data_IF_926623779199
#
_entry.id   IF_926623779199
#
_cell.length_a   1.000
_cell.length_b   1.000
_cell.length_c   1.000
_cell.angle_alpha   90.00
_cell.angle_beta   90.00
_cell.angle_gamma   90.00
#
_symmetry.space_group_name_H-M   'P 1'
#
loop_
_entity.id
_entity.type
_entity.pdbx_description
1 polymer ?
#
# COMPACT_ATOMS: atom_id res chain seq x y z
N UNK A 1 -11.77 28.44 -4.84
CA UNK A 1 -10.73 28.09 -4.00
C UNK A 1 -9.67 27.71 -4.19
N UNK A 2 -8.08 28.18 -4.32
CA UNK A 2 -6.93 27.89 -4.68
C UNK A 2 -6.58 26.14 -3.82
N UNK A 3 -6.76 25.50 -4.65
CA UNK A 3 -6.09 24.25 -3.40
C UNK A 3 -4.92 24.13 -4.51
N UNK A 4 -3.90 24.84 -3.88
CA UNK A 4 -2.07 24.18 -4.22
C UNK A 4 -2.24 23.47 -3.41
N UNK A 5 -1.30 22.63 -4.24
CA UNK A 5 -0.36 21.38 -2.94
C UNK A 5 0.33 21.88 -1.92
N UNK A 6 -0.14 21.39 -0.91
CA UNK A 6 0.74 22.05 0.42
C UNK A 6 2.11 22.10 0.14
N UNK A 7 2.81 23.16 -0.22
CA UNK A 7 4.01 23.32 -0.15
C UNK A 7 4.84 22.83 1.31
N UNK A 8 3.70 23.01 2.54
CA UNK A 8 4.59 23.10 4.14
C UNK A 8 4.98 21.53 4.14
N UNK A 9 6.09 21.23 4.62
CA UNK A 9 6.20 19.89 4.78
C UNK A 9 5.14 19.43 6.20
N UNK A 10 4.32 18.68 5.81
CA UNK A 10 3.47 17.78 6.95
C UNK A 10 4.66 17.45 7.89
N UNK A 11 4.02 17.81 9.32
CA UNK A 11 4.48 17.60 10.55
C UNK A 11 4.84 16.10 10.55
N UNK A 12 5.62 15.55 11.17
CA UNK A 12 5.78 14.32 11.74
C UNK A 12 5.14 14.30 12.49
N UNK A 13 3.59 13.65 12.57
CA UNK A 13 2.48 13.39 13.96
C UNK A 13 3.55 12.61 14.65
N UNK A 14 3.91 12.42 15.91
CA UNK A 14 4.02 11.65 17.14
C UNK A 14 2.92 10.50 16.91
N UNK A 15 3.64 9.58 16.65
CA UNK A 15 2.88 8.41 16.85
C UNK A 15 2.18 8.00 18.25
N UNK A 16 1.12 7.99 18.87
CA UNK A 16 0.94 8.25 20.37
C UNK A 16 0.81 6.34 20.95
N UNK A 17 1.82 6.27 21.91
CA UNK A 17 1.46 4.69 22.09
C UNK A 17 0.17 4.68 22.12
N UNK A 18 -0.05 3.31 21.43
CA UNK A 18 -1.57 2.72 21.76
C UNK A 18 -1.69 2.23 23.25
N UNK A 19 -2.64 3.88 24.04
CA UNK A 19 -3.18 3.62 25.11
C UNK A 19 -4.40 3.35 25.41
N UNK A 20 -4.85 2.69 25.49
CA UNK A 20 -6.67 2.02 26.00
C UNK A 20 -6.81 2.32 27.09
N UNK A 21 -7.45 3.31 27.84
CA UNK A 21 -7.63 3.88 28.58
C UNK A 21 -9.39 3.58 29.11
N UNK A 22 -8.79 1.80 29.72
CA UNK A 22 -10.43 1.52 30.65
C UNK A 22 -10.80 1.69 32.00
N UNK A 23 -11.85 1.69 32.30
CA UNK A 23 -12.11 1.93 33.73
C UNK A 23 -12.91 0.84 34.13
N UNK A 24 -11.59 0.12 34.60
CA UNK A 24 -12.08 -1.31 35.56
C UNK A 24 -12.51 -1.18 36.92
N UNK A 25 -14.27 -2.07 36.88
CA UNK A 25 -14.55 -1.52 38.14
C UNK A 25 -13.70 -2.42 39.40
N UNK A 26 -13.82 -1.79 40.34
CA UNK A 26 -14.36 -1.00 41.11
C UNK A 26 -13.68 0.90 41.16
N UNK A 27 -12.45 0.70 40.40
CA UNK A 27 -11.60 1.90 40.96
C UNK A 27 -10.83 2.96 39.46
N UNK A 28 -11.50 2.44 38.50
CA UNK A 28 -11.51 3.31 37.51
C UNK A 28 -9.99 3.21 36.74
N UNK A 29 -9.27 2.07 37.19
CA UNK A 29 -8.35 2.11 36.58
C UNK A 29 -7.28 1.93 35.84
N UNK A 30 -6.33 3.02 35.05
CA UNK A 30 -5.38 3.68 33.65
C UNK A 30 -4.85 1.75 33.36
N UNK A 31 -5.26 1.53 31.95
CA UNK A 31 -4.15 0.32 31.47
C UNK A 31 -3.97 0.66 30.59
N UNK A 32 -2.31 0.99 30.66
CA UNK A 32 -1.43 1.11 29.57
C UNK A 32 -1.10 -0.32 29.15
N UNK A 33 -1.14 -0.23 27.71
CA UNK A 33 -0.84 -1.82 26.90
C UNK A 33 0.52 -1.44 26.28
N UNK A 34 1.58 -0.35 27.25
CA UNK A 34 2.37 -0.32 26.89
C UNK A 34 3.58 -1.48 26.50
N UNK A 35 3.19 -2.68 27.02
CA UNK A 35 4.20 -3.96 26.89
C UNK A 35 3.99 -4.48 25.89
N UNK A 36 2.75 -4.18 25.22
CA UNK A 36 2.80 -5.13 24.19
C UNK A 36 3.99 -5.31 23.13
N UNK A 37 3.90 -6.21 23.15
CA UNK A 37 5.30 -6.26 21.77
C UNK A 37 4.94 -6.49 20.23
N UNK A 38 5.13 -5.35 20.11
CA UNK A 38 4.33 -5.33 18.22
C UNK A 38 5.48 -5.68 17.64
N UNK A 39 4.83 -6.97 16.61
CA UNK A 39 5.56 -7.55 15.86
C UNK A 39 6.62 -6.58 15.20
N UNK A 40 7.99 -6.70 14.58
CA UNK A 40 8.66 -5.86 13.93
C UNK A 40 8.44 -5.45 12.23
N UNK A 41 7.59 -6.34 11.92
CA UNK A 41 7.13 -6.32 10.66
C UNK A 41 6.19 -5.17 10.40
N UNK A 42 5.67 -4.73 12.14
CA UNK A 42 4.22 -3.79 11.64
C UNK A 42 4.44 -2.44 12.59
N UNK A 43 5.67 -2.11 12.63
CA UNK A 43 6.87 -0.96 13.18
C UNK A 43 6.43 0.20 12.05
N UNK A 44 6.18 -0.32 10.91
CA UNK A 44 6.33 0.81 10.04
C UNK A 44 4.89 1.10 9.62
N UNK A 45 4.05 0.35 9.48
CA UNK A 45 2.39 0.43 9.23
C UNK A 45 1.65 2.08 9.82
N UNK A 46 2.39 2.53 10.47
CA UNK A 46 1.78 3.64 11.54
C UNK A 46 2.49 5.17 10.37
N UNK A 47 3.77 4.64 9.67
CA UNK A 47 4.10 5.94 9.06
C UNK A 47 3.69 6.14 7.32
N UNK A 48 3.29 4.12 6.72
CA UNK A 48 2.84 4.67 5.78
C UNK A 48 1.06 5.07 6.02
N UNK A 49 0.22 4.81 7.13
CA UNK A 49 -0.91 5.81 7.17
C UNK A 49 -0.61 6.98 7.21
N UNK A 50 0.17 7.55 7.76
CA UNK A 50 0.89 9.12 7.65
C UNK A 50 0.62 9.63 6.14
N UNK A 51 1.46 8.46 5.57
CA UNK A 51 1.71 9.24 4.22
C UNK A 51 0.32 9.06 3.33
N UNK A 52 -0.42 8.31 4.00
CA UNK A 52 -1.81 7.69 3.13
C UNK A 52 -2.61 9.21 3.69
N UNK A 53 -2.66 9.60 4.75
CA UNK A 53 -3.28 10.88 5.05
C UNK A 53 -2.95 12.21 4.60
N UNK A 54 -1.82 12.37 4.23
CA UNK A 54 -0.93 13.55 3.68
C UNK A 54 -1.17 13.39 2.44
N UNK A 55 -1.08 12.68 1.58
CA UNK A 55 -1.86 12.34 -0.02
C UNK A 55 -3.28 12.89 -0.48
N UNK A 56 -4.03 11.82 0.57
CA UNK A 56 -5.63 11.96 0.76
C UNK A 56 -5.89 13.73 0.88
N UNK A 57 -5.37 14.59 1.53
CA UNK A 57 -5.24 15.96 1.27
C UNK A 57 -5.34 16.74 0.13
N UNK A 58 -4.50 16.04 -0.99
CA UNK A 58 -4.53 16.59 -2.22
C UNK A 58 -5.67 16.60 -3.50
N UNK A 59 -5.95 17.52 -3.75
CA UNK A 59 -7.81 17.70 -4.52
C UNK A 59 -7.48 16.53 -5.40
N UNK A 60 -8.75 15.99 -5.42
CA UNK A 60 -8.84 14.91 -6.13
C UNK A 60 -9.40 15.26 -7.99
N UNK A 61 -9.27 16.91 -8.03
CA UNK A 61 -8.93 17.27 -9.51
C UNK A 61 -7.89 16.70 -10.07
N UNK A 62 -7.95 15.82 -10.77
CA UNK A 62 -6.78 15.41 -12.01
C UNK A 62 -6.49 16.88 -12.89
N UNK A 63 -7.31 17.76 -13.44
CA UNK A 63 -7.47 18.74 -14.16
C UNK A 63 -6.63 20.40 -13.47
N UNK A 64 -6.68 20.28 -12.33
CA UNK A 64 -6.04 21.42 -11.89
C UNK A 64 -4.92 21.26 -11.23
N UNK A 65 -3.87 20.43 -11.19
CA UNK A 65 -2.95 20.01 -10.87
C UNK A 65 -1.55 20.00 -11.49
N UNK A 66 -0.76 20.70 -11.30
CA UNK A 66 0.43 19.92 -11.90
C UNK A 66 1.30 19.07 -11.08
N UNK A 67 0.21 17.70 -10.49
CA UNK A 67 0.93 16.63 -10.18
C UNK A 67 1.25 15.65 -11.54
N UNK A 68 2.45 15.84 -12.20
CA UNK A 68 2.88 14.69 -12.82
C UNK A 68 3.80 13.69 -12.35
N UNK A 69 4.25 13.29 -13.65
CA UNK A 69 4.86 11.78 -13.20
C UNK A 69 6.54 12.69 -12.15
N UNK A 70 6.78 13.93 -13.23
CA UNK A 70 8.18 14.48 -12.69
C UNK A 70 8.08 14.87 -11.30
N UNK A 71 6.63 15.71 -10.81
CA UNK A 71 6.43 15.91 -9.48
C UNK A 71 6.43 14.93 -8.43
N UNK A 72 6.38 13.70 -9.09
CA UNK A 72 6.03 12.23 -8.03
C UNK A 72 7.02 11.97 -7.78
N UNK A 73 8.53 11.95 -8.61
CA UNK A 73 9.37 11.57 -8.99
C UNK A 73 10.14 12.36 -7.90
N UNK A 74 10.40 13.54 -8.22
CA UNK A 74 11.05 14.76 -7.86
C UNK A 74 10.75 14.23 -6.24
N UNK A 75 9.65 14.15 -5.82
CA UNK A 75 9.14 14.12 -4.04
C UNK A 75 9.50 12.51 -3.73
N UNK A 76 10.22 11.44 -4.53
CA UNK A 76 10.93 10.17 -3.94
C UNK A 76 11.97 10.70 -2.98
N UNK A 77 12.00 9.78 -1.84
CA UNK A 77 12.87 10.10 -0.22
C UNK A 77 14.07 9.64 -1.43
N UNK A 78 15.19 10.44 -1.16
CA UNK A 78 16.49 10.21 -1.36
C UNK A 78 17.19 9.05 -1.01
N UNK A 79 17.78 8.15 -1.81
CA UNK A 79 18.48 6.94 -1.08
C UNK A 79 19.67 7.20 0.11
N UNK A 80 20.15 8.22 0.43
CA UNK A 80 20.78 9.03 1.58
C UNK A 80 20.01 8.98 2.91
N UNK A 81 18.52 9.54 2.39
CA UNK A 81 17.59 9.02 3.68
C UNK A 81 17.77 7.98 4.16
N UNK A 82 18.44 6.95 5.15
CA UNK A 82 18.68 6.31 6.02
C UNK A 82 17.28 6.29 7.08
N UNK A 83 16.23 6.87 6.59
CA UNK A 83 15.18 6.82 7.26
C UNK A 83 13.97 5.54 7.19
N UNK A 84 13.82 4.59 6.97
CA UNK A 84 12.84 3.61 6.58
C UNK A 84 11.53 4.33 6.54
N UNK A 85 10.97 4.79 7.84
CA UNK A 85 10.17 5.74 7.87
C UNK A 85 9.92 6.63 6.89
N UNK A 86 10.47 7.46 6.22
CA UNK A 86 10.37 8.22 5.47
C UNK A 86 9.64 7.33 3.74
N UNK A 87 10.45 6.65 3.74
CA UNK A 87 10.36 5.53 2.58
C UNK A 87 8.66 4.52 2.72
N UNK A 88 8.50 4.57 3.76
CA UNK A 88 7.32 3.57 4.09
C UNK A 88 6.07 4.89 3.91
N UNK A 89 6.13 6.31 4.40
CA UNK A 89 5.00 6.86 4.33
C UNK A 89 4.91 7.38 3.17
N UNK A 90 6.50 7.61 2.02
CA UNK A 90 6.03 7.98 1.00
C UNK A 90 5.10 6.61 0.02
N UNK A 91 5.53 5.07 0.50
CA UNK A 91 4.53 3.91 0.21
C UNK A 91 3.11 4.32 0.34
N UNK A 92 2.62 5.13 1.45
CA UNK A 92 1.37 5.38 1.50
C UNK A 92 0.87 6.37 0.87
N UNK A 93 1.72 7.45 0.84
CA UNK A 93 1.37 8.67 0.16
C UNK A 93 1.03 8.21 -1.43
N UNK A 94 2.09 7.29 -2.10
CA UNK A 94 1.40 6.81 -3.40
C UNK A 94 0.24 6.24 -3.57
N UNK A 95 -0.12 5.42 -2.69
CA UNK A 95 -1.51 4.53 -2.47
C UNK A 95 -2.32 6.14 -2.50
N UNK A 96 -2.22 7.08 -1.86
CA UNK A 96 -3.29 8.06 -1.98
C UNK A 96 -3.05 8.78 -2.97
N UNK A 97 -2.49 9.13 -3.68
CA UNK A 97 -1.99 9.84 -4.72
C UNK A 97 -3.15 8.78 -6.11
N UNK A 98 -2.88 7.59 -5.74
CA UNK A 98 -3.79 6.72 -6.61
C UNK A 98 -5.35 6.89 -6.17
N UNK A 99 -5.61 6.72 -4.97
CA UNK A 99 -6.70 6.86 -5.04
C UNK A 99 -7.58 8.25 -5.20
N UNK A 100 -6.69 8.88 -5.70
CA UNK A 100 -6.97 10.60 -5.91
C UNK A 100 -6.89 10.40 -7.62
N UNK A 101 -6.71 9.77 -7.84
CA UNK A 101 -6.22 9.19 -9.76
C UNK A 101 -5.14 9.56 -10.22
N UNK A 102 -4.54 10.56 -9.49
CA UNK A 102 -2.75 10.99 -10.29
C UNK A 102 -2.14 10.06 -10.28
N UNK A 103 -1.88 8.89 -9.69
CA UNK A 103 -1.34 7.73 -10.59
C UNK A 103 -1.45 7.30 -12.06
N UNK A 104 -2.46 7.72 -12.72
CA UNK A 104 -3.05 8.02 -14.42
C UNK A 104 -2.21 8.28 -14.71
N UNK A 105 -1.32 9.10 -14.40
CA UNK A 105 0.10 9.76 -15.33
C UNK A 105 1.40 9.84 -14.88
N UNK A 106 1.45 8.15 -14.27
CA UNK A 106 2.56 7.80 -14.05
C UNK A 106 2.98 7.69 -14.96
N UNK A 107 4.35 7.39 -15.18
CA UNK A 107 5.24 6.92 -16.68
C UNK A 107 5.48 5.07 -16.31
N UNK A 108 5.48 4.47 -17.65
CA UNK A 108 5.60 3.22 -17.16
C UNK A 108 6.99 2.90 -16.53
N UNK A 109 8.19 3.50 -17.33
CA UNK A 109 9.30 3.40 -16.44
C UNK A 109 9.33 3.73 -15.06
N UNK A 110 9.08 4.97 -14.26
CA UNK A 110 9.02 5.15 -13.04
C UNK A 110 8.21 4.20 -11.90
N UNK A 111 7.15 3.85 -12.84
CA UNK A 111 6.66 2.70 -12.24
C UNK A 111 7.20 1.48 -11.89
N UNK A 112 7.67 0.85 -13.11
CA UNK A 112 9.06 -0.05 -12.83
C UNK A 112 9.91 0.02 -12.18
N UNK A 113 10.81 1.33 -12.10
CA UNK A 113 11.86 1.91 -11.12
C UNK A 113 11.43 1.52 -9.79
N UNK A 114 10.56 1.99 -9.39
CA UNK A 114 9.36 1.58 -7.93
C UNK A 114 9.36 0.27 -7.79
N UNK A 115 8.95 -0.42 -8.16
CA UNK A 115 8.53 -2.35 -8.36
C UNK A 115 10.04 -3.03 -8.40
N UNK A 116 10.70 -2.37 -8.79
CA UNK A 116 12.45 -3.44 -9.00
C UNK A 116 13.16 -3.32 -8.25
N UNK A 117 13.37 -1.67 -7.32
CA UNK A 117 13.97 -0.85 -6.24
C UNK A 117 13.47 -0.62 -5.41
N UNK A 118 12.26 -0.20 -5.26
CA UNK A 118 11.28 -0.22 -4.46
C UNK A 118 11.45 -1.27 -3.10
N UNK A 119 11.12 -0.58 -1.97
CA UNK A 119 10.97 -1.60 -0.69
C UNK A 119 9.55 -2.46 -0.26
N UNK A 120 9.36 -3.41 -0.14
CA UNK A 120 7.77 -4.50 -0.23
C UNK A 120 6.75 -3.64 0.60
N UNK A 121 7.07 -2.25 1.17
CA UNK A 121 5.38 -0.93 1.52
C UNK A 121 5.59 -0.24 0.31
N UNK A 122 6.83 0.30 -0.66
CA UNK A 122 6.73 0.90 -1.99
C UNK A 122 5.55 0.06 -3.09
N UNK A 123 5.98 -1.13 -2.94
CA UNK A 123 5.27 -2.10 -3.63
C UNK A 123 3.60 -2.47 -3.44
N UNK A 124 3.46 -2.32 -2.08
CA UNK A 124 1.71 -2.65 -1.55
C UNK A 124 1.51 -1.07 -2.24
N UNK A 125 1.83 0.40 -1.75
CA UNK A 125 1.37 1.08 -1.90
C UNK A 125 1.19 1.54 -3.55
N UNK A 126 2.17 1.25 -4.54
CA UNK A 126 1.82 1.61 -5.53
C UNK A 126 0.88 0.86 -6.75
N UNK A 127 1.28 -0.70 -5.93
CA UNK A 127 0.14 -1.56 -6.75
C UNK A 127 -1.43 -1.18 -6.54
N UNK A 128 -1.70 -0.99 -5.14
CA UNK A 128 -3.15 -0.75 -4.66
C UNK A 128 -3.36 0.13 -5.50
N UNK A 129 -2.59 1.59 -4.92
CA UNK A 129 -2.83 2.99 -5.85
C UNK A 129 -3.03 3.05 -7.64
N UNK A 130 -2.18 2.20 -8.06
CA UNK A 130 -2.64 2.36 -10.13
C UNK A 130 -3.61 1.38 -9.75
N UNK A 131 -4.24 0.32 -8.97
CA UNK A 131 -5.02 -0.17 -9.64
C UNK A 131 -6.05 0.45 -8.72
N UNK A 132 -6.33 1.89 -8.32
CA UNK A 132 -7.48 2.18 -7.43
C UNK A 132 -7.91 3.53 -8.48
N UNK A 133 -6.52 3.87 -9.40
CA UNK A 133 -6.88 4.79 -9.98
C UNK A 133 -7.50 4.23 -11.33
N UNK A 134 -7.41 3.11 -11.77
CA UNK A 134 -7.77 2.73 -12.98
C UNK A 134 -9.03 1.93 -12.18
N UNK A 135 -9.71 1.73 -11.32
CA UNK A 135 -10.93 0.78 -10.88
C UNK A 135 -11.65 0.84 -12.16
N UNK A 136 -12.16 -1.01 -12.14
CA UNK A 136 -13.23 -1.52 -12.74
C UNK A 136 -12.96 -1.25 -14.50
N UNK A 137 -11.62 -0.96 -14.96
CA UNK A 137 -11.11 -0.03 -16.26
C UNK A 137 -10.74 -1.33 -17.15
N UNK A 138 -10.03 -2.50 -16.29
CA UNK A 138 -9.05 -3.52 -17.12
C UNK A 138 -8.10 -3.31 -17.66
N UNK A 139 -7.51 -2.58 -17.39
CA UNK A 139 -5.80 -1.45 -17.77
C UNK A 139 -4.94 -2.76 -18.17
N UNK A 140 -4.60 -3.06 -19.22
CA UNK A 140 -3.80 -4.32 -19.50
C UNK A 140 -2.17 -4.12 -19.37
N UNK A 141 -1.94 -2.93 -19.07
CA UNK A 141 -0.80 -2.95 -18.57
C UNK A 141 -0.29 -2.45 -16.91
N UNK A 142 -1.36 -2.17 -16.17
CA UNK A 142 -1.74 -2.51 -14.19
C UNK A 142 -2.06 -4.01 -14.55
N UNK A 143 -2.73 -4.73 -15.36
CA UNK A 143 -2.63 -5.70 -14.93
C UNK A 143 -1.45 -6.89 -15.18
N UNK A 144 -0.41 -6.24 -16.23
CA UNK A 144 0.58 -7.36 -16.18
C UNK A 144 1.24 -6.73 -15.41
N UNK A 145 1.48 -5.56 -14.41
CA UNK A 145 2.43 -5.43 -13.28
C UNK A 145 1.97 -6.04 -12.26
N UNK A 146 0.64 -6.56 -12.06
CA UNK A 146 -0.22 -7.30 -11.09
C UNK A 146 0.52 -8.44 -11.29
N UNK A 147 -0.20 -8.68 -12.49
CA UNK A 147 0.46 -10.42 -13.09
C UNK A 147 1.89 -11.43 -12.43
N UNK A 148 2.84 -10.27 -12.33
CA UNK A 148 4.31 -10.05 -12.00
C UNK A 148 4.30 -10.33 -10.48
N UNK A 149 3.68 -10.12 -9.47
CA UNK A 149 3.71 -10.29 -8.36
C UNK A 149 2.67 -10.75 -7.65
N UNK A 150 2.20 -11.82 -8.41
CA UNK A 150 1.21 -12.79 -7.86
C UNK A 150 1.71 -14.65 -8.62
N UNK A 151 2.32 -15.45 -7.78
CA UNK A 151 2.75 -17.03 -8.07
C UNK A 151 2.11 -17.19 -9.06
N UNK A 152 0.42 -17.09 -8.69
CA UNK A 152 -0.28 -17.74 -9.40
C UNK A 152 -0.67 -17.87 -10.60
N UNK A 153 0.07 -16.42 -11.33
CA UNK A 153 -0.17 -15.43 -12.45
C UNK A 153 1.00 -15.94 -12.97
N UNK A 154 2.47 -15.88 -12.74
CA UNK A 154 3.97 -16.14 -13.28
C UNK A 154 3.67 -17.47 -13.89
N UNK A 155 4.51 -17.70 -15.18
CA UNK A 155 5.01 -19.19 -15.63
C UNK A 155 5.21 -19.61 -14.93
N UNK A 156 5.65 -21.00 -15.31
CA UNK A 156 6.32 -22.40 -14.50
C UNK A 156 7.93 -21.89 -14.25
N UNK A 157 7.99 -21.28 -15.07
CA UNK A 157 9.78 -21.13 -15.07
C UNK A 157 10.43 -20.04 -14.09
N UNK A 158 9.42 -19.63 -13.53
CA UNK A 158 9.54 -18.15 -13.02
C UNK A 158 9.49 -18.82 -10.79
N UNK A 159 9.51 -19.77 -10.81
CA UNK A 159 9.23 -20.20 -9.38
C UNK A 159 10.47 -20.40 -8.43
N UNK A 160 11.28 -19.35 -8.85
CA UNK A 160 12.51 -19.01 -8.22
C UNK A 160 12.33 -17.52 -7.41
N UNK A 161 11.49 -16.51 -7.23
CA UNK A 161 11.08 -15.37 -7.53
C UNK A 161 10.66 -15.04 -5.90
N UNK A 162 11.30 -14.69 -4.97
CA UNK A 162 11.07 -14.96 -3.69
C UNK A 162 9.70 -13.71 -3.70
N UNK A 163 8.91 -13.87 -3.71
CA UNK A 163 7.73 -12.44 -3.68
C UNK A 163 7.27 -12.71 -2.59
N UNK A 164 7.32 -11.48 -1.47
CA UNK A 164 6.65 -11.18 -0.29
C UNK A 164 5.18 -11.38 -0.47
N UNK A 165 4.62 -12.35 1.02
CA UNK A 165 3.41 -12.01 0.92
C UNK A 165 1.99 -11.07 0.89
N UNK A 166 2.95 -9.97 1.66
CA UNK A 166 2.03 -8.96 1.59
C UNK A 166 1.74 -8.27 0.34
N UNK A 167 2.79 -8.39 -0.53
CA UNK A 167 3.14 -7.72 -2.08
C UNK A 167 2.17 -8.54 -2.55
N UNK A 168 2.47 -10.10 -2.68
CA UNK A 168 0.94 -10.54 -3.26
C UNK A 168 -0.45 -10.61 -2.65
N UNK A 169 -0.90 -10.21 -1.15
CA UNK A 169 -1.95 -9.65 -1.06
C UNK A 169 -2.60 -7.95 -1.77
N UNK A 170 -1.49 -7.38 -2.02
CA UNK A 170 -1.90 -6.18 -2.51
C UNK A 170 -1.73 -6.41 -3.64
N UNK A 171 -1.45 -7.12 -4.59
CA UNK A 171 -1.80 -7.56 -6.01
C UNK A 171 -3.04 -8.08 -6.33
N UNK A 172 -3.32 -9.18 -5.52
CA UNK A 172 -4.84 -9.67 -5.51
C UNK A 172 -5.79 -8.86 -4.94
N UNK A 173 -5.74 -7.92 -3.97
CA UNK A 173 -6.37 -6.35 -3.75
C UNK A 173 -6.53 -6.11 -5.30
N UNK A 174 -5.25 -5.65 -5.78
CA UNK A 174 -5.24 -4.35 -6.52
C UNK A 174 -5.97 -5.21 -7.96
N UNK A 175 -6.43 -6.70 -8.48
CA UNK A 175 -7.00 -7.31 -9.12
C UNK A 175 -8.43 -7.25 -9.06
N UNK A 176 -8.86 -7.47 -7.44
CA UNK A 176 -10.22 -7.02 -7.29
C UNK A 176 -10.61 -6.05 -8.09
N UNK A 177 -9.67 -4.56 -7.50
CA UNK A 177 -9.91 -3.23 -7.78
C UNK A 177 -10.25 -2.88 -9.08
N UNK A 178 -9.09 -3.13 -10.01
CA UNK A 178 -8.97 -3.04 -11.63
C UNK A 178 -10.03 -3.61 -11.99
N UNK A 179 -10.86 -5.00 -11.58
CA UNK A 179 -12.02 -5.84 -12.56
C UNK A 179 -13.17 -5.57 -11.74
N UNK A 180 -13.30 -4.37 -10.71
CA UNK A 180 -14.30 -4.13 -10.22
C UNK A 180 -15.49 -4.15 -11.10
N UNK A 181 -16.98 -5.03 -11.11
CA UNK A 181 -17.91 -4.92 -12.06
C UNK A 181 -18.01 -4.74 -12.96
N UNK A 182 -16.46 -5.44 -13.58
CA UNK A 182 -16.58 -5.87 -14.84
C UNK A 182 -17.25 -7.34 -15.69
N UNK A 183 -17.32 -8.41 -14.41
CA UNK A 183 -17.46 -9.93 -14.87
C UNK A 183 -16.43 -10.56 -15.16
N UNK A 184 -15.22 -10.13 -14.91
CA UNK A 184 -14.00 -10.56 -15.71
C UNK A 184 -13.69 -12.79 -15.05
N UNK A 185 -14.42 -13.40 -15.27
CA UNK A 185 -14.46 -15.00 -15.05
C UNK A 185 -13.17 -15.23 -14.37
N UNK A 186 -12.52 -15.01 -14.96
CA UNK A 186 -10.77 -15.78 -14.95
C UNK A 186 -10.61 -14.44 -13.81
N UNK A 187 -10.71 -13.56 -13.41
CA UNK A 187 -10.02 -12.73 -12.75
C UNK A 187 -10.67 -13.20 -11.32
N UNK A 188 -12.08 -13.52 -10.69
CA UNK A 188 -13.14 -13.67 -10.11
C UNK A 188 -13.07 -15.30 -9.59
N UNK A 189 -12.42 -16.37 -10.57
CA UNK A 189 -12.22 -17.59 -10.22
C UNK A 189 -10.37 -17.41 -9.29
N UNK A 190 -9.35 -16.69 -10.28
CA UNK A 190 -8.07 -16.59 -9.54
C UNK A 190 -8.49 -15.87 -8.48
N UNK A 191 -8.95 -15.10 -7.75
CA UNK A 191 -9.28 -14.11 -6.26
C UNK A 191 -10.16 -15.88 -5.32
N UNK A 192 -10.76 -16.13 -5.74
CA UNK A 192 -11.79 -17.39 -4.98
C UNK A 192 -10.43 -18.40 -4.86
N UNK A 193 -9.84 -18.86 -5.44
CA UNK A 193 -8.81 -20.16 -5.49
C UNK A 193 -7.97 -19.22 -4.68
N UNK A 194 -7.67 -18.23 -4.77
CA UNK A 194 -6.52 -17.36 -3.56
C UNK A 194 -7.00 -17.68 -2.12
N UNK A 195 -8.32 -17.12 -2.32
CA UNK A 195 -8.83 -17.25 -0.93
C UNK A 195 -9.54 -18.86 0.03
N UNK A 196 -9.19 -19.41 -1.02
CA UNK A 196 -9.57 -20.72 -0.69
C UNK A 196 -7.96 -21.55 -0.18
N UNK A 197 -6.96 -21.22 -0.45
CA UNK A 197 -5.53 -21.93 0.21
C UNK A 197 -5.76 -21.49 1.73
N UNK A 198 -5.31 -23.04 2.08
CA UNK A 198 -4.88 -22.80 3.45
C UNK A 198 -3.81 -21.86 4.19
N UNK A 199 -3.98 -21.40 4.87
CA UNK A 199 -2.82 -20.50 5.60
C UNK A 199 -1.37 -21.62 5.49
N UNK A 200 -0.59 -20.09 5.10
CA UNK A 200 1.14 -20.93 4.60
C UNK A 200 1.00 -21.35 6.01
N UNK A 201 2.79 -21.87 6.34
CA UNK A 201 3.12 -22.23 7.44
C UNK A 201 3.81 -20.65 8.58
N UNK A 202 3.79 -19.70 7.94
CA UNK A 202 3.97 -18.38 8.45
C UNK A 202 3.00 -17.92 9.35
N UNK A 203 1.35 -18.30 9.03
CA UNK A 203 0.22 -17.70 9.84
C UNK A 203 0.15 -18.52 10.34
N UNK A 204 0.10 -19.97 10.09
CA UNK A 204 -0.05 -20.99 11.27
C UNK A 204 0.83 -20.63 12.71
N UNK A 205 1.52 -20.29 12.54
CA UNK A 205 2.56 -19.64 14.01
C UNK A 205 1.87 -18.07 14.75
N UNK A 206 0.99 -17.52 13.97
CA UNK A 206 0.01 -16.55 14.02
C UNK A 206 -1.20 -17.07 14.62
N UNK A 207 -1.76 -17.87 14.77
CA UNK A 207 -3.03 -18.69 15.17
C UNK A 207 -2.96 -19.44 16.67
N UNK A 208 -2.06 -19.78 16.76
CA UNK A 208 -1.69 -20.05 17.80
C UNK A 208 -1.29 -19.64 19.15
N UNK A 209 -1.41 -18.55 18.78
CA UNK A 209 -0.69 -17.92 20.29
C UNK A 209 -1.54 -17.18 21.20
N UNK A 210 -3.63 -17.51 20.95
CA UNK A 210 -4.38 -16.93 21.39
C UNK A 210 -5.17 -18.16 22.32
#
# INVERSE_FOLDING_TARGET
GLRTVSSLPTETLDIPRLCLTGRAPPRGAKVELSHIDVSHNMEHWPSFHNGVSAGLRLSTRPESTDIDSTWITFNKPKSNDNNPNAVTEHAGFLMALGLNGHLTKLGRLESFDYLIKGSEAISIGLLLGMSASKRGSMDTLVTKKLATQLEALLPHTATELPLSHNTQVAALMGVGLLDSGTGHQRMVELCLKELGKPPGPELENCVDRE
#
